data_IF_440550794892
#
_entry.id   IF_440550794892
#
_cell.length_a   1.000
_cell.length_b   1.000
_cell.length_c   1.000
_cell.angle_alpha   90.00
_cell.angle_beta   90.00
_cell.angle_gamma   90.00
#
_symmetry.space_group_name_H-M   'P 1'
#
loop_
_entity.id
_entity.type
_entity.pdbx_description
1 polymer ?
#
# COMPACT_ATOMS: atom_id res chain seq x y z
N UNK A 1 -21.61 49.85 5.06
CA UNK A 1 -21.07 49.14 4.15
C UNK A 1 -22.32 47.86 3.69
N UNK A 2 -22.25 47.73 2.67
CA UNK A 2 -22.96 47.29 1.48
C UNK A 2 -23.05 45.81 2.29
N UNK A 3 -24.09 44.94 2.27
CA UNK A 3 -24.27 43.39 2.34
C UNK A 3 -23.72 43.08 1.64
N UNK A 4 -22.90 42.98 0.25
CA UNK A 4 -22.43 42.34 -0.84
C UNK A 4 -20.69 42.42 -0.23
N UNK A 5 -20.17 43.57 0.45
CA UNK A 5 -18.85 43.63 0.78
C UNK A 5 -18.72 42.46 2.17
N UNK A 6 -19.98 42.20 2.26
CA UNK A 6 -19.81 41.00 3.83
C UNK A 6 -19.72 39.40 3.36
N UNK A 7 -20.21 39.46 2.46
CA UNK A 7 -21.03 38.16 1.59
C UNK A 7 -19.00 37.89 0.84
N UNK A 8 -18.70 38.31 0.30
CA UNK A 8 -17.59 38.16 -0.42
C UNK A 8 -16.82 38.01 0.76
N UNK A 9 -16.28 38.04 1.60
CA UNK A 9 -15.27 37.91 3.01
C UNK A 9 -15.45 36.82 3.70
N UNK A 10 -16.54 36.33 3.85
CA UNK A 10 -16.60 35.03 4.26
C UNK A 10 -16.65 33.64 3.65
N UNK A 11 -16.92 33.63 2.68
CA UNK A 11 -16.60 33.18 1.37
C UNK A 11 -15.28 32.83 1.40
N UNK A 12 -14.20 33.92 1.11
CA UNK A 12 -13.01 33.93 1.21
C UNK A 12 -12.11 33.19 2.30
N UNK A 13 -12.44 33.44 3.68
CA UNK A 13 -12.57 33.10 4.81
C UNK A 13 -12.60 31.42 5.31
N UNK A 14 -13.86 31.23 4.46
CA UNK A 14 -14.03 29.73 4.42
C UNK A 14 -13.60 29.15 3.99
N UNK A 15 -13.64 29.23 2.76
CA UNK A 15 -13.33 28.51 1.67
C UNK A 15 -12.22 27.88 1.03
N UNK A 16 -11.32 28.56 1.29
CA UNK A 16 -9.53 29.00 1.20
C UNK A 16 -9.59 27.73 2.44
N UNK A 17 -10.00 27.61 3.68
CA UNK A 17 -9.07 26.26 4.40
C UNK A 17 -9.39 25.22 3.95
N UNK A 18 -10.91 24.78 3.41
CA UNK A 18 -11.25 23.85 3.41
C UNK A 18 -10.58 23.19 2.07
N UNK A 19 -10.71 23.77 0.94
CA UNK A 19 -9.33 23.59 -0.25
C UNK A 19 -8.16 23.64 0.18
N UNK A 20 -7.47 24.03 1.02
CA UNK A 20 -6.24 23.60 1.56
C UNK A 20 -6.46 22.03 2.49
N UNK A 21 -7.08 21.57 2.93
CA UNK A 21 -7.33 20.84 3.80
C UNK A 21 -7.28 19.47 2.77
N UNK A 22 -7.87 19.54 1.35
CA UNK A 22 -8.26 18.54 0.74
C UNK A 22 -7.14 18.48 -0.20
N UNK A 23 -5.72 18.90 -0.08
CA UNK A 23 -4.91 18.60 -0.81
C UNK A 23 -3.18 18.00 -0.63
N UNK A 24 -3.69 17.88 0.79
CA UNK A 24 -2.69 17.21 1.51
C UNK A 24 -2.92 15.66 2.14
N UNK A 25 -3.73 15.02 2.02
CA UNK A 25 -4.03 13.45 2.02
C UNK A 25 -2.89 12.95 0.93
N UNK A 26 -1.82 12.97 1.15
CA UNK A 26 -0.34 11.93 0.17
C UNK A 26 -0.79 11.02 1.20
N UNK A 27 -1.26 10.00 0.31
CA UNK A 27 -1.25 8.43 1.14
C UNK A 27 0.11 7.79 1.04
N UNK A 28 0.55 7.55 2.33
CA UNK A 28 1.38 6.98 3.10
C UNK A 28 1.65 5.54 1.91
N UNK A 29 2.47 5.11 1.45
CA UNK A 29 3.03 4.54 0.95
C UNK A 29 3.79 3.35 1.64
N UNK A 30 3.24 2.10 1.52
CA UNK A 30 3.80 0.77 2.42
C UNK A 30 4.85 0.22 1.33
N UNK A 31 6.07 -0.58 1.92
CA UNK A 31 7.27 -1.14 0.98
C UNK A 31 7.91 -1.74 2.01
N UNK A 32 7.91 -3.07 1.00
CA UNK A 32 8.24 -4.05 1.25
C UNK A 32 8.43 -5.59 1.04
N UNK A 33 9.15 -6.80 1.76
CA UNK A 33 9.38 -8.25 1.06
C UNK A 33 9.72 -8.75 2.11
N UNK A 34 9.24 -10.58 1.96
CA UNK A 34 9.92 -11.31 3.30
C UNK A 34 11.28 -11.94 2.59
N UNK A 35 11.83 -11.55 3.71
CA UNK A 35 13.46 -12.12 3.62
C UNK A 35 13.85 -13.22 4.91
N UNK A 36 12.88 -13.93 5.11
CA UNK A 36 12.97 -15.49 5.68
C UNK A 36 11.71 -15.79 6.01
N UNK A 37 11.12 -16.72 4.72
CA UNK A 37 11.86 -17.68 3.98
C UNK A 37 12.58 -16.32 2.54
N UNK A 38 13.21 -16.03 2.18
CA UNK A 38 13.10 -14.96 0.93
C UNK A 38 12.67 -15.55 -0.28
N UNK A 39 11.60 -14.21 -0.53
CA UNK A 39 10.82 -14.19 -1.57
C UNK A 39 11.41 -14.44 -3.03
N UNK A 40 10.68 -14.72 -4.11
CA UNK A 40 11.45 -14.56 -5.01
C UNK A 40 12.26 -13.20 -5.78
N UNK A 41 11.22 -12.12 -5.30
CA UNK A 41 11.70 -10.94 -5.85
C UNK A 41 12.97 -10.40 -5.58
N UNK A 42 12.93 -10.55 -3.98
CA UNK A 42 14.43 -10.29 -2.73
C UNK A 42 15.31 -11.34 -3.72
N UNK A 43 15.41 -12.51 -3.52
CA UNK A 43 16.82 -13.26 -4.04
C UNK A 43 17.00 -12.99 -5.37
N UNK A 44 15.99 -12.42 -6.33
CA UNK A 44 16.60 -12.15 -7.39
C UNK A 44 17.11 -10.35 -8.03
N UNK A 45 16.78 -10.01 -6.70
CA UNK A 45 17.22 -8.82 -6.46
C UNK A 45 18.92 -8.29 -5.96
N UNK A 46 19.04 -9.64 -4.74
CA UNK A 46 20.01 -9.96 -4.21
C UNK A 46 21.21 -10.78 -5.07
N UNK A 47 20.78 -10.98 -6.64
CA UNK A 47 21.88 -11.95 -7.78
C UNK A 47 22.23 -10.55 -8.59
N UNK A 48 21.76 -9.01 -8.34
CA UNK A 48 22.11 -8.03 -8.78
C UNK A 48 20.94 -7.82 -10.32
N UNK A 49 20.14 -6.86 -10.07
CA UNK A 49 19.23 -6.85 -11.60
C UNK A 49 19.62 -6.70 -12.91
N UNK A 50 21.35 -5.96 -13.07
CA UNK A 50 21.72 -5.90 -14.47
C UNK A 50 22.31 -7.43 -14.98
N UNK A 51 22.63 -8.46 -13.74
CA UNK A 51 23.18 -9.29 -14.22
C UNK A 51 22.95 -10.62 -12.74
N UNK A 52 22.39 -11.12 -13.31
CA UNK A 52 21.70 -11.96 -12.09
C UNK A 52 22.42 -13.30 -12.38
N UNK A 53 22.45 -14.11 -11.78
CA UNK A 53 23.23 -15.29 -11.76
C UNK A 53 22.40 -16.77 -11.84
N UNK A 54 21.62 -17.23 -11.53
CA UNK A 54 20.49 -18.33 -11.23
C UNK A 54 19.37 -18.15 -12.67
N UNK A 55 19.54 -19.14 -13.46
CA UNK A 55 18.78 -19.51 -14.04
C UNK A 55 17.35 -18.85 -14.47
N UNK A 56 16.67 -18.98 -12.77
CA UNK A 56 14.81 -18.14 -12.82
C UNK A 56 15.34 -16.59 -12.90
N UNK A 57 15.77 -16.24 -12.30
CA UNK A 57 16.42 -14.87 -12.24
C UNK A 57 16.79 -14.34 -13.58
N UNK A 58 17.47 -14.93 -14.47
CA UNK A 58 17.57 -14.70 -15.59
C UNK A 58 16.77 -14.57 -16.45
N UNK A 59 15.84 -15.38 -16.48
CA UNK A 59 14.42 -15.59 -17.23
C UNK A 59 13.43 -14.53 -16.36
N UNK A 60 13.18 -14.21 -15.54
CA UNK A 60 12.53 -13.20 -14.86
C UNK A 60 13.18 -11.96 -15.47
N UNK A 61 14.11 -11.50 -16.04
CA UNK A 61 14.39 -10.29 -16.45
C UNK A 61 14.21 -10.28 -18.01
N UNK A 62 14.78 -11.49 -18.23
CA UNK A 62 14.35 -11.54 -19.58
C UNK A 62 13.05 -11.27 -19.95
N UNK A 63 12.07 -11.93 -18.97
CA UNK A 63 11.01 -11.26 -19.25
C UNK A 63 9.95 -9.90 -18.88
N UNK A 64 10.84 -9.31 -17.95
CA UNK A 64 10.32 -8.40 -17.30
C UNK A 64 11.03 -6.63 -17.42
N UNK A 65 12.28 -7.56 -17.64
CA UNK A 65 13.44 -6.15 -17.90
C UNK A 65 14.03 -6.33 -16.06
N UNK A 66 14.34 -5.53 -16.33
CA UNK A 66 15.62 -5.36 -15.20
C UNK A 66 14.87 -4.30 -13.71
N UNK A 67 14.20 -3.32 -14.18
CA UNK A 67 13.14 -2.26 -13.45
C UNK A 67 12.32 -2.92 -12.45
N UNK A 68 11.48 -4.46 -12.54
CA UNK A 68 10.96 -4.81 -11.19
C UNK A 68 12.05 -4.97 -9.99
N UNK A 69 12.63 -5.64 -10.53
CA UNK A 69 14.24 -6.20 -9.64
C UNK A 69 14.49 -4.58 -8.64
N UNK A 70 14.30 -3.32 -9.15
CA UNK A 70 14.94 -2.60 -8.41
C UNK A 70 13.57 -1.85 -7.37
N UNK A 71 12.31 -2.43 -8.01
CA UNK A 71 11.38 -2.16 -7.36
C UNK A 71 10.49 -3.10 -6.79
N UNK A 72 11.63 -4.50 -5.94
CA UNK A 72 11.65 -5.25 -5.18
C UNK A 72 10.61 -5.04 -4.02
N UNK A 73 10.41 -4.19 -3.45
CA UNK A 73 9.84 -3.87 -2.42
C UNK A 73 8.28 -3.35 -2.63
N UNK A 74 7.78 -3.49 -3.98
CA UNK A 74 6.13 -3.00 -4.20
C UNK A 74 5.78 -3.75 -5.13
N UNK A 75 5.67 -5.44 -4.77
CA UNK A 75 4.88 -5.85 -5.22
C UNK A 75 3.15 -6.18 -4.96
N UNK A 76 2.41 -5.03 -5.23
CA UNK A 76 1.41 -4.40 -4.07
C UNK A 76 -0.28 -4.60 -5.26
N UNK A 77 -0.63 -4.14 -4.66
CA UNK A 77 -2.07 -3.70 -5.47
C UNK A 77 -3.12 -2.55 -4.44
N UNK A 78 -2.67 -1.52 -4.70
CA UNK A 78 -3.13 -0.37 -4.23
C UNK A 78 -4.75 -0.30 -3.43
N UNK A 79 -5.44 -0.90 -4.46
CA UNK A 79 -6.88 -1.24 -4.44
C UNK A 79 -7.18 -2.57 -3.71
N UNK A 80 -6.54 -3.34 -3.20
CA UNK A 80 -6.77 -4.14 -2.79
C UNK A 80 -8.32 -4.67 -1.57
N UNK A 81 -8.11 -4.17 -0.67
CA UNK A 81 -8.95 -4.00 0.10
C UNK A 81 -9.46 -5.33 0.74
N UNK A 82 -9.06 -6.33 0.68
CA UNK A 82 -9.29 -7.55 0.98
C UNK A 82 -9.99 -8.62 -0.29
N UNK A 83 -9.83 -7.88 -1.37
CA UNK A 83 -10.36 -8.62 -2.47
C UNK A 83 -9.26 -9.54 -3.40
N UNK A 84 -8.39 -10.25 -2.95
CA UNK A 84 -7.24 -10.68 -3.37
C UNK A 84 -7.64 -11.73 -4.30
N UNK A 85 -8.38 -12.60 -4.30
CA UNK A 85 -8.77 -13.77 -4.78
C UNK A 85 -9.39 -13.39 -6.11
N UNK A 86 -10.29 -12.11 -5.67
CA UNK A 86 -11.15 -11.57 -6.89
C UNK A 86 -10.40 -11.06 -8.01
N UNK A 87 -8.82 -10.25 -7.60
CA UNK A 87 -8.06 -9.02 -8.21
C UNK A 87 -7.12 -9.93 -8.48
N UNK A 88 -6.45 -11.37 -8.18
CA UNK A 88 -5.77 -11.51 -8.74
C UNK A 88 -6.09 -13.13 -9.50
N UNK A 89 -5.91 -13.07 -11.10
CA UNK A 89 -6.33 -14.50 -11.31
C UNK A 89 -4.80 -15.74 -11.24
N UNK A 90 -5.81 -16.87 -11.63
CA UNK A 90 -4.65 -18.05 -11.39
C UNK A 90 -3.83 -17.78 -12.60
N UNK A 91 -2.07 -18.33 -11.96
CA UNK A 91 -1.33 -18.25 -12.73
C UNK A 91 -0.19 -16.81 -12.89
N UNK A 92 -1.38 -15.58 -12.15
CA UNK A 92 -0.62 -14.11 -11.96
C UNK A 92 -0.67 -14.35 -10.01
N UNK A 93 -0.12 -15.42 -8.96
CA UNK A 93 0.05 -14.84 -7.76
C UNK A 93 0.88 -13.96 -7.69
N UNK A 94 2.25 -14.52 -7.79
CA UNK A 94 3.40 -13.79 -7.62
C UNK A 94 3.72 -12.77 -8.12
N UNK A 95 3.25 -12.30 -9.20
CA UNK A 95 3.13 -10.96 -9.70
C UNK A 95 1.91 -9.70 -9.28
N UNK A 96 1.01 -10.62 -8.41
CA UNK A 96 -0.36 -9.63 -8.04
C UNK A 96 -1.15 -9.31 -9.22
N UNK A 97 -0.85 -10.47 -10.27
CA UNK A 97 -1.85 -9.52 -11.50
C UNK A 97 -1.02 -8.66 -12.30
N UNK A 98 0.03 -7.89 -11.75
CA UNK A 98 0.40 -6.90 -12.36
C UNK A 98 1.59 -7.24 -13.29
N UNK A 99 1.35 -6.70 -14.70
CA UNK A 99 2.55 -7.22 -15.89
C UNK A 99 3.97 -6.45 -15.41
N UNK A 100 4.02 -5.53 -14.59
CA UNK A 100 5.56 -4.80 -14.27
C UNK A 100 6.72 -6.24 -13.54
N UNK A 101 5.38 -7.25 -13.44
CA UNK A 101 6.26 -8.34 -12.22
C UNK A 101 5.83 -9.88 -13.01
N UNK A 102 5.24 -9.57 -14.01
CA UNK A 102 5.17 -11.31 -14.98
C UNK A 102 6.13 -11.76 -14.93
N UNK A 103 7.66 -11.74 -14.37
CA UNK A 103 8.71 -12.56 -14.50
C UNK A 103 8.38 -13.62 -13.52
N UNK A 104 7.89 -13.23 -12.42
CA UNK A 104 7.71 -13.71 -11.32
C UNK A 104 6.89 -14.84 -10.84
N UNK A 105 5.91 -14.48 -12.42
CA UNK A 105 4.79 -15.96 -12.17
C UNK A 105 5.57 -17.07 -13.38
N UNK A 106 6.77 -17.01 -13.80
CA UNK A 106 7.08 -18.31 -14.38
C UNK A 106 7.21 -19.69 -13.54
N UNK A 107 6.70 -20.69 -14.39
CA UNK A 107 6.49 -21.48 -13.77
C UNK A 107 7.90 -22.37 -13.87
N UNK A 108 8.45 -22.71 -12.57
CA UNK A 108 9.96 -23.11 -12.94
C UNK A 108 10.05 -23.67 -11.26
N UNK A 109 10.61 -25.32 -11.48
CA UNK A 109 11.31 -25.91 -10.75
C UNK A 109 12.69 -25.25 -9.67
N UNK A 110 13.21 -24.01 -10.66
CA UNK A 110 15.00 -23.89 -10.47
C UNK A 110 15.15 -22.69 -10.00
N UNK A 111 13.52 -22.07 -9.12
CA UNK A 111 13.73 -20.93 -8.46
C UNK A 111 14.76 -20.89 -7.40
N UNK A 112 15.27 -19.87 -6.86
CA UNK A 112 15.96 -19.81 -5.75
C UNK A 112 15.11 -20.04 -4.43
N UNK A 113 15.42 -21.16 -3.54
CA UNK A 113 14.97 -21.40 -2.75
C UNK A 113 15.14 -21.93 -1.40
N UNK A 114 14.83 -21.69 -0.25
CA UNK A 114 14.88 -21.36 1.40
C UNK A 114 14.74 -22.71 2.02
N UNK A 115 15.47 -23.82 2.60
CA UNK A 115 15.25 -24.68 3.37
C UNK A 115 14.22 -24.58 4.46
N UNK A 116 13.33 -25.67 4.46
CA UNK A 116 11.81 -25.15 5.79
C UNK A 116 12.27 -26.59 6.04
N UNK A 117 11.17 -26.63 7.15
CA UNK A 117 10.91 -27.68 8.48
C UNK A 117 9.53 -27.14 8.98
N UNK A 118 9.03 -28.22 9.17
CA UNK A 118 7.56 -28.16 9.54
C UNK A 118 7.86 -27.62 11.17
N UNK A 119 6.80 -27.20 12.09
CA UNK A 119 6.80 -26.89 13.50
C UNK A 119 7.26 -25.22 13.88
N UNK A 120 7.25 -24.75 14.67
CA UNK A 120 7.46 -23.64 15.13
C UNK A 120 8.36 -22.57 14.64
N UNK A 121 8.37 -21.78 13.90
CA UNK A 121 9.30 -20.78 12.82
C UNK A 121 9.28 -19.43 13.35
N UNK A 122 10.02 -18.56 13.21
CA UNK A 122 9.84 -17.00 13.26
C UNK A 122 10.52 -16.59 11.97
N UNK A 123 9.37 -15.81 11.11
CA UNK A 123 8.97 -15.10 9.83
C UNK A 123 9.52 -13.83 9.78
N UNK A 124 10.62 -13.29 9.19
CA UNK A 124 11.12 -11.93 8.49
C UNK A 124 10.57 -11.33 7.10
N UNK A 125 9.65 -10.13 7.18
CA UNK A 125 9.15 -9.15 6.24
C UNK A 125 10.44 -7.89 6.45
N UNK A 126 10.95 -7.48 5.32
CA UNK A 126 11.96 -6.45 5.23
C UNK A 126 11.08 -5.28 4.78
N UNK A 127 10.51 -4.20 5.72
CA UNK A 127 10.02 -3.04 5.74
C UNK A 127 10.34 -2.07 5.33
N UNK A 128 10.72 -1.24 3.91
CA UNK A 128 11.38 -0.05 3.37
C UNK A 128 10.37 0.83 3.85
N UNK A 129 8.95 1.18 3.95
CA UNK A 129 8.17 1.70 4.16
C UNK A 129 7.56 1.25 5.22
N UNK A 130 7.09 1.28 6.69
CA UNK A 130 6.33 0.07 7.77
C UNK A 130 4.82 0.86 7.60
N UNK A 131 4.20 0.23 8.08
CA UNK A 131 2.66 0.49 8.26
C UNK A 131 2.12 -0.80 8.83
N UNK A 132 0.81 -0.05 9.44
CA UNK A 132 -0.32 -1.12 9.80
C UNK A 132 -0.82 -2.23 9.19
N UNK A 133 -1.22 -3.09 9.21
CA UNK A 133 -1.79 -4.13 8.45
C UNK A 133 -1.49 -5.41 9.07
N UNK A 134 -2.30 -6.59 8.72
CA UNK A 134 -2.31 -7.98 8.48
C UNK A 134 -1.05 -9.02 7.57
N UNK A 135 -0.67 -9.57 7.92
CA UNK A 135 0.39 -10.85 7.74
C UNK A 135 -0.42 -11.93 7.27
N UNK A 136 -0.65 -12.61 6.64
CA UNK A 136 -1.20 -14.27 6.09
C UNK A 136 -0.01 -14.81 5.43
N UNK A 137 0.24 -15.81 5.63
CA UNK A 137 1.18 -16.77 5.39
C UNK A 137 -0.01 -17.96 5.08
N UNK A 138 0.18 -18.68 3.45
CA UNK A 138 -0.18 -19.55 2.79
C UNK A 138 1.00 -20.52 2.70
N UNK A 139 0.78 -21.90 2.53
CA UNK A 139 1.32 -22.98 1.83
C UNK A 139 1.00 -23.34 0.81
N UNK A 140 1.72 -23.78 -0.41
CA UNK A 140 1.27 -24.87 -1.07
C UNK A 140 0.53 -26.30 -0.56
N UNK A 141 -0.24 -26.93 -1.22
CA UNK A 141 -0.81 -28.29 -1.00
C UNK A 141 0.56 -29.52 -1.39
N UNK A 142 0.04 -30.32 -0.72
CA UNK A 142 0.89 -32.11 -1.19
C UNK A 142 0.37 -31.95 -2.66
N UNK A 143 1.61 -32.51 -3.24
CA UNK A 143 1.80 -32.62 -4.65
C UNK A 143 2.01 -31.52 -5.81
N UNK A 144 2.01 -30.47 -4.91
CA UNK A 144 2.34 -29.16 -6.07
C UNK A 144 4.00 -29.67 -7.03
N UNK A 145 3.23 -29.06 -7.77
CA UNK A 145 4.30 -29.32 -9.19
C UNK A 145 4.53 -27.47 -9.37
N UNK A 146 5.93 -27.21 -9.17
CA UNK A 146 6.39 -25.75 -9.81
C UNK A 146 6.76 -25.35 -11.04
N UNK A 147 6.44 -26.55 -11.61
CA UNK A 147 6.89 -26.38 -13.32
C UNK A 147 5.49 -26.17 -13.80
N UNK A 148 3.94 -25.62 -13.46
CA UNK A 148 3.42 -24.97 -13.67
C UNK A 148 2.56 -23.76 -12.85
N UNK A 149 1.95 -23.00 -13.69
CA UNK A 149 1.28 -21.79 -13.20
C UNK A 149 0.37 -22.01 -11.60
N UNK A 150 0.93 -21.26 -10.80
CA UNK A 150 0.55 -21.05 -9.49
C UNK A 150 -0.76 -20.91 -9.78
N UNK A 151 -1.69 -21.40 -8.88
CA UNK A 151 -2.89 -21.20 -8.79
C UNK A 151 -3.99 -21.22 -7.54
N UNK A 152 -4.87 -20.04 -6.88
CA UNK A 152 -5.57 -20.47 -5.64
C UNK A 152 -5.60 -21.55 -5.01
N UNK A 153 -5.97 -22.46 -5.90
CA UNK A 153 -6.54 -23.90 -5.46
C UNK A 153 -5.37 -24.98 -5.27
N UNK A 154 -3.71 -23.84 -5.48
CA UNK A 154 -2.71 -24.49 -5.37
C UNK A 154 -2.42 -24.45 -3.71
N UNK A 155 -2.74 -23.27 -3.10
CA UNK A 155 -2.43 -23.25 -1.73
C UNK A 155 -3.55 -24.12 -0.86
N UNK A 156 -2.89 -24.11 0.32
CA UNK A 156 -4.06 -24.25 1.74
C UNK A 156 -4.97 -23.25 1.53
N UNK A 157 -6.13 -23.78 1.68
CA UNK A 157 -7.43 -22.74 2.35
C UNK A 157 -7.38 -21.56 3.38
N UNK A 158 -6.81 -22.01 4.08
CA UNK A 158 -6.62 -21.16 5.08
C UNK A 158 -4.83 -20.94 5.65
N UNK A 159 -4.42 -19.34 5.80
CA UNK A 159 -3.17 -19.90 6.33
C UNK A 159 -2.30 -19.91 8.01
N UNK A 160 -1.10 -20.45 7.33
CA UNK A 160 -1.13 -21.49 8.31
C UNK A 160 -0.13 -20.37 9.21
N UNK A 161 0.08 -19.17 9.42
CA UNK A 161 0.58 -18.33 9.90
C UNK A 161 -0.46 -16.74 9.84
N UNK A 162 -0.73 -16.20 11.02
CA UNK A 162 -1.28 -14.98 10.64
C UNK A 162 -1.49 -14.20 11.63
N UNK A 163 -1.04 -12.62 11.49
CA UNK A 163 -0.74 -11.84 12.83
C UNK A 163 -1.26 -10.57 12.52
N UNK A 164 -1.35 -9.51 13.11
CA UNK A 164 -1.94 -8.08 12.53
C UNK A 164 -1.04 -7.05 13.68
N UNK A 165 -0.23 -6.54 13.09
CA UNK A 165 0.55 -5.14 13.67
C UNK A 165 1.69 -5.75 14.37
N UNK A 166 2.52 -7.08 14.16
CA UNK A 166 3.57 -7.82 14.46
C UNK A 166 4.68 -6.57 14.61
N UNK A 167 5.61 -6.58 15.21
CA UNK A 167 6.80 -5.78 16.14
C UNK A 167 7.58 -5.72 15.12
N UNK A 168 7.85 -4.67 14.85
CA UNK A 168 9.11 -3.74 14.22
C UNK A 168 10.58 -3.68 14.39
N UNK A 169 11.00 -4.30 14.08
CA UNK A 169 12.77 -4.45 14.91
C UNK A 169 13.80 -3.73 13.96
N UNK A 170 14.54 -3.10 13.85
CA UNK A 170 15.55 -3.07 12.87
C UNK A 170 15.34 -3.29 11.68
N UNK A 171 13.93 -2.29 10.95
CA UNK A 171 13.39 -2.66 10.00
C UNK A 171 13.01 -3.61 9.07
N UNK A 172 12.09 -4.39 10.35
CA UNK A 172 12.06 -5.44 9.50
C UNK A 172 10.48 -6.63 10.43
N UNK A 173 9.33 -6.53 10.38
CA UNK A 173 8.77 -7.24 10.78
C UNK A 173 9.12 -8.93 10.92
N UNK A 174 9.29 -8.94 12.30
CA UNK A 174 9.12 -10.50 13.04
C UNK A 174 7.98 -10.94 13.75
N UNK A 175 7.41 -12.24 12.92
CA UNK A 175 6.55 -12.82 14.04
C UNK A 175 6.63 -14.49 14.24
N UNK A 176 6.32 -15.09 14.52
CA UNK A 176 5.96 -16.83 14.78
C UNK A 176 5.09 -17.38 13.55
N UNK A 177 4.86 -18.52 13.58
CA UNK A 177 4.25 -19.54 13.32
C UNK A 177 4.43 -20.89 12.93
N UNK A 178 3.19 -21.83 13.09
CA UNK A 178 3.30 -23.38 12.78
C UNK A 178 3.25 -24.03 11.28
N UNK A 179 4.38 -24.33 10.96
CA UNK A 179 4.68 -24.68 10.09
C UNK A 179 4.01 -26.08 9.78
N UNK A 180 3.07 -26.30 8.82
CA UNK A 180 2.59 -27.93 8.83
C UNK A 180 3.57 -28.47 8.02
N UNK A 181 3.47 -29.62 7.99
CA UNK A 181 4.53 -30.69 7.82
C UNK A 181 4.21 -30.78 6.54
N UNK A 182 5.32 -30.87 5.74
CA UNK A 182 5.47 -31.15 3.82
C UNK A 182 6.98 -31.93 3.86
N UNK A 183 6.48 -32.25 2.29
CA UNK A 183 8.29 -32.83 2.07
C UNK A 183 8.34 -32.73 0.45
N UNK A 184 10.07 -32.01 0.27
CA UNK A 184 10.12 -32.00 -0.80
C UNK A 184 10.04 -29.55 -1.36
N UNK A 185 10.04 -29.52 -2.21
CA UNK A 185 9.75 -28.24 -3.09
C UNK A 185 8.30 -27.70 -2.93
N UNK A 186 8.20 -26.69 -2.33
CA UNK A 186 7.15 -25.69 -2.13
C UNK A 186 7.07 -24.17 -2.00
N UNK A 187 5.82 -23.94 -2.29
CA UNK A 187 5.59 -22.29 -2.14
C UNK A 187 5.26 -21.61 -0.87
N UNK A 188 5.76 -20.76 -0.25
CA UNK A 188 5.33 -19.79 0.81
C UNK A 188 4.48 -18.83 0.15
N UNK A 189 3.57 -18.46 0.54
CA UNK A 189 2.77 -17.13 -0.12
C UNK A 189 2.33 -16.16 0.48
N UNK A 190 2.87 -14.79 0.88
CA UNK A 190 2.48 -13.97 1.82
C UNK A 190 1.98 -12.76 1.57
N UNK A 191 0.68 -12.50 1.77
CA UNK A 191 -0.31 -11.34 1.83
C UNK A 191 0.22 -10.24 3.11
N UNK A 192 0.49 -9.44 2.75
CA UNK A 192 0.59 -8.03 4.20
C UNK A 192 -0.81 -7.03 3.49
N UNK A 193 -1.93 -7.23 4.12
CA UNK A 193 -3.11 -6.03 3.90
C UNK A 193 -3.01 -5.19 4.89
N UNK A 194 -2.71 -3.94 4.67
CA UNK A 194 -3.03 -2.25 5.03
C UNK A 194 -4.43 -2.56 5.75
N UNK A 195 -4.23 -1.80 6.89
CA UNK A 195 -5.20 -1.48 7.72
C UNK A 195 -5.60 -0.24 8.13
N UNK A 196 -4.44 0.33 7.24
CA UNK A 196 -4.92 2.40 6.91
C UNK A 196 -4.59 2.47 5.70
N UNK A 197 -4.99 1.87 4.52
CA UNK A 197 -5.27 2.36 3.39
C UNK A 197 -5.76 0.50 2.73
N UNK A 198 -6.74 0.78 1.69
CA UNK A 198 -6.74 -0.89 0.88
C UNK A 198 -5.72 -1.08 0.24
N UNK A 199 -4.43 -0.80 0.13
CA UNK A 199 -3.51 -1.40 -0.80
C UNK A 199 -3.18 -2.84 0.27
N UNK A 200 -2.83 -3.76 -0.54
CA UNK A 200 -1.81 -4.74 -0.31
C UNK A 200 -0.73 -5.54 -0.47
N UNK A 201 0.52 -6.19 -0.17
CA UNK A 201 1.38 -6.58 -0.83
C UNK A 201 1.61 -8.15 -1.10
N UNK A 202 2.25 -8.47 -2.01
CA UNK A 202 2.19 -10.27 -2.06
C UNK A 202 3.48 -10.80 -2.40
N UNK A 203 4.21 -12.13 -2.19
CA UNK A 203 4.98 -12.78 -2.05
C UNK A 203 5.29 -13.62 -2.30
N UNK A 204 5.89 -14.37 -3.03
CA UNK A 204 6.19 -15.74 -3.38
C UNK A 204 7.40 -16.25 -2.71
N UNK A 205 7.89 -17.30 -1.77
CA UNK A 205 9.17 -17.93 -1.40
C UNK A 205 8.84 -19.13 -1.53
N UNK A 206 9.84 -19.64 -2.22
CA UNK A 206 10.23 -21.29 -2.42
C UNK A 206 11.33 -21.54 -1.78
N UNK A 207 10.46 -22.96 -1.43
CA UNK A 207 10.83 -23.45 -0.18
C UNK A 207 11.06 -25.07 -0.46
N UNK A 208 12.36 -25.56 0.21
CA UNK A 208 12.48 -27.30 0.45
C UNK A 208 12.16 -27.43 1.87
N UNK A 209 11.29 -28.81 2.13
CA UNK A 209 11.42 -29.04 3.16
C UNK A 209 12.08 -30.78 3.39
N UNK A 210 12.54 -31.07 4.31
CA UNK A 210 13.90 -32.81 4.16
C UNK A 210 14.97 -31.92 4.44
N UNK A 211 16.11 -33.44 4.64
CA UNK A 211 17.16 -33.01 4.44
C UNK A 211 17.94 -33.48 3.26
N UNK A 212 18.22 -32.83 2.18
CA UNK A 212 19.03 -32.52 0.85
C UNK A 212 18.26 -32.69 -0.82
N UNK A 213 17.10 -32.04 -0.61
CA UNK A 213 16.61 -31.67 -1.55
C UNK A 213 17.89 -31.77 -3.49
N UNK A 214 17.61 -33.08 -3.53
CA UNK A 214 17.99 -33.77 -4.40
C UNK A 214 18.23 -33.04 -6.29
N UNK A 215 18.00 -31.58 -6.10
CA UNK A 215 17.82 -30.80 -7.47
C UNK A 215 18.31 -29.36 -7.68
N UNK A 216 19.58 -29.44 -8.10
CA UNK A 216 19.93 -28.21 -8.69
C UNK A 216 19.52 -26.56 -8.41
N UNK A 217 18.61 -26.41 -7.73
CA UNK A 217 17.86 -24.83 -7.57
C UNK A 217 19.26 -24.29 -6.54
N UNK A 218 19.50 -22.76 -6.62
CA UNK A 218 20.42 -22.02 -5.75
C UNK A 218 19.41 -21.82 -4.49
N UNK A 219 20.49 -22.04 -3.30
CA UNK A 219 19.84 -21.24 -2.38
C UNK A 219 19.72 -19.73 -2.36
N UNK A 220 18.24 -19.31 -1.84
CA UNK A 220 17.93 -17.86 -2.00
C UNK A 220 18.68 -17.49 -0.85
N UNK A 221 18.96 -15.91 -1.17
CA UNK A 221 19.72 -14.67 0.18
C UNK A 221 18.78 -13.47 0.09
N UNK A 222 18.62 -13.16 0.56
CA UNK A 222 17.60 -11.84 1.40
C UNK A 222 19.31 -10.86 0.60
N UNK A 223 18.52 -9.57 0.20
CA UNK A 223 19.30 -8.55 0.05
C UNK A 223 19.43 -8.06 1.21
N UNK A 224 21.24 -7.09 1.29
CA UNK A 224 22.15 -6.94 1.82
C UNK A 224 21.64 -5.29 2.08
N UNK A 225 21.68 -4.94 3.59
CA UNK A 225 21.37 -3.29 3.46
C UNK A 225 22.43 -2.24 2.45
N UNK A 226 23.31 -2.92 1.69
CA UNK A 226 24.27 -2.27 0.91
C UNK A 226 23.87 -2.59 -0.40
N UNK A 227 23.62 -3.47 -0.99
CA UNK A 227 22.82 -3.79 -2.13
C UNK A 227 21.03 -3.02 -2.30
N UNK A 228 20.57 -2.87 -0.84
CA UNK A 228 19.47 -2.01 -1.60
C UNK A 228 19.72 -0.47 -1.56
N UNK A 229 20.79 0.22 -0.70
CA UNK A 229 21.58 1.03 -0.86
C UNK A 229 21.86 1.58 -2.02
N UNK A 230 22.74 0.82 -3.13
CA UNK A 230 23.05 0.61 -4.37
C UNK A 230 21.97 0.62 -5.47
N UNK A 231 20.57 0.07 -4.86
CA UNK A 231 19.78 -0.28 -5.68
C UNK A 231 18.53 0.77 -5.94
N UNK A 232 18.89 1.62 -4.52
CA UNK A 232 17.70 3.20 -4.41
C UNK A 232 17.70 4.58 -5.31
N UNK A 233 18.81 4.34 -5.71
CA UNK A 233 18.59 5.69 -7.25
C UNK A 233 17.96 5.13 -8.34
N UNK A 234 18.13 3.52 -8.75
CA UNK A 234 17.27 3.38 -9.70
C UNK A 234 15.56 3.04 -9.54
N UNK A 235 15.31 2.97 -8.31
CA UNK A 235 14.12 2.68 -8.08
C UNK A 235 12.84 3.54 -8.89
N UNK A 236 12.01 3.28 -9.45
CA UNK A 236 11.21 3.97 -9.86
C UNK A 236 9.62 4.18 -8.53
N UNK A 237 10.08 3.44 -7.45
CA UNK A 237 8.84 3.63 -6.36
C UNK A 237 9.65 4.80 -5.72
N UNK A 238 8.84 5.50 -5.07
CA UNK A 238 9.10 6.75 -4.32
C UNK A 238 8.27 6.40 -3.49
N UNK A 239 8.95 6.13 -1.90
CA UNK A 239 8.49 6.47 -1.06
C UNK A 239 7.36 6.98 -0.05
N UNK A 240 6.71 8.06 -0.77
CA UNK A 240 5.68 9.41 -1.04
C UNK A 240 5.04 8.87 -2.12
N UNK A 241 4.76 8.07 -3.46
CA UNK A 241 4.20 8.19 -4.45
C UNK A 241 3.43 6.52 -4.32
N UNK A 242 2.52 6.17 -4.76
CA UNK A 242 1.55 5.42 -5.31
C UNK A 242 2.39 4.70 -6.14
N UNK A 243 2.40 3.72 -5.98
CA UNK A 243 2.89 2.48 -6.84
C UNK A 243 1.86 1.54 -7.60
N UNK A 244 0.98 2.56 -8.70
CA UNK A 244 0.70 2.24 -9.54
C UNK A 244 1.12 2.24 -11.12
N UNK A 245 0.64 1.93 -12.43
CA UNK A 245 1.41 1.77 -13.93
C UNK A 245 0.94 3.42 -14.35
N UNK A 246 0.87 4.19 -13.37
CA UNK A 246 0.95 5.55 -13.49
C UNK A 246 2.33 6.30 -14.20
N UNK A 247 2.71 6.11 -15.75
CA UNK A 247 3.44 6.80 -16.68
C UNK A 247 3.22 8.38 -17.10
N UNK A 248 3.36 8.88 -15.55
CA UNK A 248 3.44 11.01 -15.05
C UNK A 248 4.75 10.87 -15.95
N UNK A 249 5.15 11.20 -16.93
CA UNK A 249 6.69 11.19 -17.38
C UNK A 249 7.21 12.30 -17.41
N UNK A 250 8.33 12.80 -16.69
CA UNK A 250 8.93 13.68 -16.54
C UNK A 250 9.62 14.83 -18.13
N UNK A 251 8.92 15.82 -18.33
CA UNK A 251 9.14 16.87 -19.28
C UNK A 251 10.60 16.81 -20.28
N UNK A 252 10.29 16.15 -21.34
CA UNK A 252 11.42 16.26 -23.39
C UNK A 252 10.46 16.71 -24.19
N UNK A 253 10.79 17.86 -24.81
CA UNK A 253 9.77 18.88 -25.61
C UNK A 253 9.72 17.71 -26.84
N UNK A 254 8.95 18.33 -28.05
CA UNK A 254 8.45 17.58 -29.29
C UNK A 254 9.31 17.33 -30.33
N UNK A 255 8.77 16.45 -30.76
CA UNK A 255 9.43 15.56 -32.27
C UNK A 255 8.28 15.25 -33.14
N UNK A 256 7.72 16.06 -33.80
CA UNK A 256 6.77 15.65 -35.02
C UNK A 256 6.08 14.65 -35.31
N UNK A 257 5.32 14.43 -35.86
CA UNK A 257 4.64 12.83 -36.51
C UNK A 257 3.95 13.46 -37.70
N UNK A 258 3.94 12.61 -38.77
CA UNK A 258 2.75 12.76 -39.76
C UNK A 258 1.65 11.64 -39.60
N UNK A 259 0.81 12.32 -39.64
CA UNK A 259 -0.78 11.22 -39.76
C UNK A 259 -1.18 10.11 -40.46
N UNK A 260 -2.57 9.27 -40.01
CA UNK A 260 -3.43 8.50 -40.61
C UNK A 260 -3.63 7.50 -40.23
N UNK A 261 -5.09 6.81 -40.41
CA UNK A 261 -6.56 6.96 -40.07
C UNK A 261 -7.14 5.97 -39.72
N UNK A 262 -8.01 6.87 -39.35
CA UNK A 262 -9.68 5.65 -39.17
C UNK A 262 -10.40 5.26 -38.23
N UNK A 263 -11.40 5.51 -37.51
CA UNK A 263 -12.81 5.80 -37.27
C UNK A 263 -13.09 3.98 -36.65
N UNK A 264 -13.13 3.95 -35.37
CA UNK A 264 -14.84 3.79 -35.15
C UNK A 264 -15.82 2.92 -36.07
N UNK A 265 -17.21 2.08 -35.62
CA UNK A 265 -17.86 3.01 -34.44
C UNK A 265 -18.35 2.02 -32.87
N UNK A 266 -19.22 2.54 -31.85
CA UNK A 266 -19.67 2.20 -30.96
C UNK A 266 -21.52 1.67 -31.17
N UNK A 267 -22.00 0.94 -30.17
CA UNK A 267 -23.31 0.79 -29.86
C UNK A 267 -23.88 0.69 -28.39
N UNK A 268 -24.51 1.71 -28.15
CA UNK A 268 -25.30 2.08 -26.75
C UNK A 268 -26.56 1.19 -26.40
N UNK A 269 -27.09 1.94 -25.20
CA UNK A 269 -28.22 1.61 -24.38
C UNK A 269 -27.95 0.73 -23.07
N UNK A 270 -28.23 1.23 -22.18
CA UNK A 270 -29.49 1.87 -21.83
C UNK A 270 -29.69 2.21 -20.06
N UNK A 271 -30.82 2.99 -20.02
CA UNK A 271 -30.60 3.57 -18.57
C UNK A 271 -30.99 2.81 -17.80
N UNK A 272 -31.83 3.15 -16.78
CA UNK A 272 -33.14 3.35 -15.30
C UNK A 272 -32.46 3.04 -14.15
N UNK A 273 -32.94 4.62 -13.74
CA UNK A 273 -33.05 4.54 -12.21
C UNK A 273 -34.34 3.78 -11.46
N UNK A 274 -34.59 3.63 -10.50
CA UNK A 274 -35.44 4.74 -9.64
C UNK A 274 -34.51 4.72 -7.77
N UNK A 275 -34.95 5.71 -7.14
CA UNK A 275 -35.69 6.05 -6.34
C UNK A 275 -35.50 5.90 -4.72
N UNK A 276 -35.43 6.90 -3.97
CA UNK A 276 -34.63 6.99 -2.57
C UNK A 276 -35.76 6.32 -1.33
N UNK A 277 -34.50 5.94 -0.72
CA UNK A 277 -35.63 6.06 0.89
C UNK A 277 -34.39 6.72 2.20
N UNK A 278 -35.21 7.59 2.64
CA UNK A 278 -34.46 8.06 3.94
C UNK A 278 -34.96 7.15 5.05
N UNK A 279 -33.93 7.25 6.55
CA UNK A 279 -33.80 7.45 7.60
C UNK A 279 -32.99 7.07 8.39
N UNK A 280 -32.99 8.32 9.38
CA UNK A 280 -32.54 8.15 10.57
C UNK A 280 -31.16 7.65 11.48
N UNK A 281 -29.60 8.88 11.32
CA UNK A 281 -29.28 8.57 12.57
C UNK A 281 -30.38 8.53 14.10
N UNK A 282 -29.11 8.30 14.95
CA UNK A 282 -29.12 9.65 16.20
C UNK A 282 -27.58 9.33 16.58
N UNK A 283 -27.02 9.80 17.19
CA UNK A 283 -25.46 10.43 17.85
C UNK A 283 -26.29 10.11 19.47
N UNK A 284 -24.92 10.73 20.25
CA UNK A 284 -23.55 9.75 20.73
C UNK A 284 -23.41 9.35 21.91
N UNK A 285 -22.31 9.16 22.18
CA UNK A 285 -21.41 9.47 23.87
C UNK A 285 -20.20 9.00 24.02
N UNK A 286 -19.56 10.01 24.58
CA UNK A 286 -18.02 9.93 24.94
C UNK A 286 -17.91 10.46 26.31
N UNK A 287 -16.72 10.53 26.81
CA UNK A 287 -15.45 9.90 26.94
C UNK A 287 -15.06 8.93 28.11
N UNK A 288 -14.10 8.42 28.38
CA UNK A 288 -13.41 7.60 29.25
C UNK A 288 -11.87 8.46 29.16
N UNK A 289 -11.67 8.79 30.14
CA UNK A 289 -10.00 8.94 30.03
C UNK A 289 -9.21 7.96 30.95
N UNK A 290 -8.14 6.86 30.43
CA UNK A 290 -7.14 7.34 31.06
C UNK A 290 -5.61 7.23 30.52
N UNK A 291 -4.58 8.19 30.54
CA UNK A 291 -3.31 8.70 30.67
C UNK A 291 -2.47 7.26 30.80
N UNK A 292 -0.89 7.18 30.46
CA UNK A 292 -0.13 6.38 30.32
C UNK A 292 0.57 6.95 28.75
N UNK A 293 1.52 7.46 29.36
CA UNK A 293 2.82 7.93 28.28
C UNK A 293 3.88 7.23 27.65
N UNK A 294 3.43 7.16 26.38
CA UNK A 294 4.38 6.56 25.37
C UNK A 294 4.65 7.70 24.25
N UNK A 295 6.29 7.91 24.21
CA UNK A 295 6.85 9.10 22.59
C UNK A 295 6.49 8.69 22.04
N UNK A 296 5.31 9.05 21.34
CA UNK A 296 4.97 8.68 19.82
C UNK A 296 5.67 9.63 18.64
N UNK A 297 6.29 9.46 17.87
CA UNK A 297 6.91 9.93 16.86
C UNK A 297 7.04 11.47 16.50
N UNK A 298 8.13 11.91 16.70
CA UNK A 298 9.43 12.47 16.32
C UNK A 298 8.95 12.36 14.87
N UNK A 299 7.96 13.04 14.48
CA UNK A 299 7.57 13.26 13.03
C UNK A 299 8.63 14.48 12.45
N UNK A 300 9.75 14.17 11.35
CA UNK A 300 10.90 15.26 11.57
C UNK A 300 10.17 16.25 10.54
N UNK A 301 9.29 17.12 11.25
CA UNK A 301 9.37 18.37 10.71
C UNK A 301 10.91 19.59 11.77
N UNK A 302 10.94 20.45 11.08
CA UNK A 302 11.93 21.41 11.37
C UNK A 302 11.06 22.42 12.36
N UNK A 303 11.93 23.34 13.20
CA UNK A 303 11.76 24.19 14.05
C UNK A 303 10.29 25.12 13.59
N UNK A 304 9.98 25.09 12.37
CA UNK A 304 8.87 25.93 11.90
C UNK A 304 7.76 25.43 11.90
N UNK A 305 7.65 23.78 12.45
CA UNK A 305 6.22 23.49 12.08
C UNK A 305 5.89 23.44 13.41
N UNK A 306 6.23 23.86 14.75
CA UNK A 306 5.77 24.49 16.23
C UNK A 306 5.31 25.50 15.48
N UNK A 307 5.31 26.37 14.91
CA UNK A 307 4.97 27.71 14.21
C UNK A 307 3.48 27.90 13.57
N UNK A 308 3.70 27.09 12.81
CA UNK A 308 2.08 26.51 11.80
C UNK A 308 0.98 26.12 12.68
N UNK A 309 1.48 25.07 13.51
CA UNK A 309 0.49 24.31 14.47
C UNK A 309 0.16 25.61 15.37
N UNK A 310 0.42 25.94 16.14
CA UNK A 310 0.58 27.20 17.13
C UNK A 310 -0.61 28.39 16.33
N UNK A 311 0.23 28.89 15.34
CA UNK A 311 -0.60 29.51 14.13
C UNK A 311 -2.11 29.24 13.99
N UNK A 312 -2.44 28.00 13.37
CA UNK A 312 -3.67 27.67 13.08
C UNK A 312 -4.45 27.23 14.00
N UNK A 313 -4.21 27.38 15.68
CA UNK A 313 -5.33 27.10 16.43
C UNK A 313 -5.14 28.48 16.95
N UNK A 314 -4.77 29.42 16.75
CA UNK A 314 -4.83 30.69 17.21
C UNK A 314 -6.00 31.71 16.39
N UNK A 315 -6.33 31.13 15.00
CA UNK A 315 -6.44 31.50 13.92
C UNK A 315 -8.39 31.11 14.30
N UNK A 316 -8.81 29.47 14.85
CA UNK A 316 -10.07 28.82 14.91
C UNK A 316 -10.19 29.89 16.20
N UNK A 317 -9.85 30.18 17.49
CA UNK A 317 -10.11 30.70 18.06
C UNK A 317 -10.71 32.13 17.85
N UNK A 318 -10.18 32.71 17.10
CA UNK A 318 -11.00 33.99 16.85
C UNK A 318 -11.85 34.00 15.83
N UNK A 319 -11.72 32.96 14.92
CA UNK A 319 -12.86 33.01 14.37
C UNK A 319 -14.21 32.82 15.13
N UNK A 320 -13.93 31.99 16.07
CA UNK A 320 -15.07 31.56 17.03
C UNK A 320 -15.89 32.87 17.84
N UNK A 321 -14.90 33.39 18.44
CA UNK A 321 -14.90 34.86 19.21
C UNK A 321 -16.03 35.84 18.29
N UNK A 322 -15.69 36.06 16.57
CA UNK A 322 -16.54 36.90 16.19
C UNK A 322 -17.65 36.56 15.41
N UNK A 323 -17.79 34.67 15.38
CA UNK A 323 -19.40 34.36 15.19
C UNK A 323 -20.35 34.79 16.85
N UNK A 324 -19.83 34.68 18.09
CA UNK A 324 -20.52 34.83 18.82
C UNK A 324 -20.74 36.19 19.48
N UNK A 325 -20.06 37.12 19.20
CA UNK A 325 -20.26 38.89 19.55
C UNK A 325 -21.20 39.63 18.15
N UNK A 326 -21.37 38.65 17.44
CA UNK A 326 -22.48 39.31 16.65
C UNK A 326 -23.87 39.33 17.08
N UNK A 327 -24.26 38.22 17.67
CA UNK A 327 -25.73 38.08 17.96
C UNK A 327 -26.37 38.48 19.37
N UNK A 328 -25.40 39.74 19.86
CA UNK A 328 -26.23 40.04 21.29
C UNK A 328 -26.69 41.44 21.02
N UNK A 329 -26.91 42.40 19.64
CA UNK A 329 -27.49 43.25 19.48
C UNK A 329 -28.89 43.44 19.51
N UNK A 330 -30.14 43.43 20.32
CA UNK A 330 -31.43 43.74 20.98
C UNK A 330 -31.19 45.11 20.14
N UNK A 331 -32.45 45.29 19.83
CA UNK A 331 -32.93 46.65 19.09
C UNK A 331 -33.81 47.10 20.30
N UNK A 332 -33.50 48.08 20.96
CA UNK A 332 -33.88 49.44 21.59
C UNK A 332 -35.64 50.05 20.91
N UNK A 333 -36.57 49.27 21.56
CA UNK A 333 -37.85 49.31 21.03
C UNK A 333 -38.18 51.20 21.31
N UNK A 334 -38.16 52.24 20.58
CA UNK A 334 -39.03 53.70 20.97
C UNK A 334 -40.48 53.25 20.20
N UNK A 335 -41.56 53.83 21.20
CA UNK A 335 -42.81 53.62 20.70
C UNK A 335 -43.34 54.15 21.47
N UNK A 336 -43.67 55.61 21.35
CA UNK A 336 -44.63 56.48 21.91
C UNK A 336 -46.36 56.19 21.44
N UNK A 337 -47.15 56.82 21.69
CA UNK A 337 -48.50 57.70 21.71
C UNK A 337 -49.88 56.69 21.75
N UNK A 338 -50.54 56.97 22.55
CA UNK A 338 -52.27 57.08 22.29
C UNK A 338 -52.80 57.47 23.61
N UNK A 339 -53.59 58.35 24.42
CA UNK A 339 -53.65 59.35 24.17
C UNK A 339 -54.76 59.71 25.38
N UNK A 340 -55.03 61.28 25.54
CA UNK A 340 -55.94 61.90 25.59
C UNK A 340 -56.19 63.31 25.39
#
# INVERSE_FOLDING_TARGET
MTARRRTATIAALGLAPLALVSLAAVPASAHGSMTDPVSRISACFAEGPESPVSAACKALVAAGGTQPLYDWNEVNIANAAGNHRQLIPDGRLCSAGRDKYKGLDLPRADWPSSAMSAGNRTFTYKATAPHKGTFELYVTKEGYDPSKPLAWSDLEEKPFAKVTDPKLENGAYTFTGIVPNRSGRHLIYSIWQRSDSPEAFYTCSDVVFGQGGTGAAPTASAPSDEEIAEGADKSTVDHGGHGGDGHEGHGGAPAEAPADAAAAPETAGGANAPEAAEAASPSPAAPGTSDDGENLAETGGDGSTAYLAAGGAAALAIGAAALFGLGRRRPAAAGGRHGR
#
